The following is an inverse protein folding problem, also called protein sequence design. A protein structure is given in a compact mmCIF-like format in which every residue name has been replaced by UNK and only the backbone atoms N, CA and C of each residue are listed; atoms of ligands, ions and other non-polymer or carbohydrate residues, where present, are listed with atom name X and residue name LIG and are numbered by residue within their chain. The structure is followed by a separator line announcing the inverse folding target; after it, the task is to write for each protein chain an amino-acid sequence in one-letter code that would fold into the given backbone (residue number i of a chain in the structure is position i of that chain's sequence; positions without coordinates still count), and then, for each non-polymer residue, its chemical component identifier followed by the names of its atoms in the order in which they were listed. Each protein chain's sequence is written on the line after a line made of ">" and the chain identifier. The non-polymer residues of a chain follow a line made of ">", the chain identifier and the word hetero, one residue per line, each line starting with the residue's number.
data_IF_952688006333
#
_entry.id   IF_952688006333
#
_cell.length_a   1.000
_cell.length_b   1.000
_cell.length_c   1.000
_cell.angle_alpha   90.00
_cell.angle_beta   90.00
_cell.angle_gamma   90.00
#
_symmetry.space_group_name_H-M   'P 1'
#
loop_
_entity.id
_entity.type
_entity.pdbx_description
1 polymer ?
2 water ?
#
# COMPACT_ATOMS: atom_id res chain seq x y z
N UNK A 1 14.57 -23.30 -8.54
CA UNK A 1 14.06 -24.67 -8.23
C UNK A 1 12.60 -24.80 -8.60
N UNK A 2 11.95 -25.86 -8.13
CA UNK A 2 10.53 -26.03 -8.39
C UNK A 2 9.87 -25.38 -7.18
N UNK A 3 10.35 -25.75 -6.00
CA UNK A 3 9.84 -25.22 -4.74
C UNK A 3 10.09 -23.72 -4.68
N UNK A 4 11.30 -23.35 -5.06
CA UNK A 4 11.73 -21.96 -5.08
C UNK A 4 10.98 -21.15 -6.14
N UNK A 5 10.88 -21.72 -7.34
CA UNK A 5 10.22 -21.07 -8.46
C UNK A 5 8.71 -20.92 -8.34
N UNK A 6 8.09 -21.68 -7.44
CA UNK A 6 6.65 -21.58 -7.26
C UNK A 6 6.40 -20.54 -6.19
N UNK A 7 7.40 -20.37 -5.33
CA UNK A 7 7.36 -19.45 -4.21
C UNK A 7 7.68 -18.00 -4.57
N UNK A 8 8.11 -17.76 -5.79
CA UNK A 8 8.44 -16.41 -6.20
C UNK A 8 7.28 -15.85 -6.99
N UNK A 9 6.61 -16.72 -7.74
CA UNK A 9 5.46 -16.32 -8.53
C UNK A 9 4.30 -16.16 -7.56
N UNK A 10 4.32 -16.97 -6.50
CA UNK A 10 3.29 -16.92 -5.48
C UNK A 10 3.45 -15.63 -4.68
N UNK A 11 4.70 -15.27 -4.42
CA UNK A 11 5.04 -14.10 -3.64
C UNK A 11 4.72 -12.84 -4.45
N UNK A 12 4.80 -12.97 -5.77
CA UNK A 12 4.47 -11.88 -6.68
C UNK A 12 2.96 -11.69 -6.68
N UNK A 13 2.22 -12.80 -6.71
CA UNK A 13 0.76 -12.73 -6.70
C UNK A 13 0.26 -12.09 -5.41
N UNK A 14 0.72 -12.60 -4.28
CA UNK A 14 0.30 -12.07 -2.99
C UNK A 14 0.68 -10.60 -2.84
N UNK A 15 1.89 -10.25 -3.25
CA UNK A 15 2.34 -8.87 -3.18
C UNK A 15 1.45 -7.97 -4.04
N UNK A 16 1.06 -8.47 -5.21
CA UNK A 16 0.20 -7.71 -6.11
C UNK A 16 -1.17 -7.49 -5.47
N UNK A 17 -1.74 -8.55 -4.92
CA UNK A 17 -3.04 -8.45 -4.26
C UNK A 17 -2.96 -7.45 -3.12
N UNK A 18 -1.99 -7.67 -2.24
CA UNK A 18 -1.79 -6.80 -1.09
C UNK A 18 -1.55 -5.36 -1.49
N UNK A 19 -0.72 -5.12 -2.51
CA UNK A 19 -0.45 -3.75 -2.91
C UNK A 19 -1.68 -3.10 -3.55
N UNK A 20 -2.52 -3.88 -4.23
CA UNK A 20 -3.74 -3.33 -4.82
C UNK A 20 -4.71 -2.99 -3.70
N UNK A 21 -4.65 -3.78 -2.63
CA UNK A 21 -5.51 -3.60 -1.47
C UNK A 21 -5.09 -2.31 -0.75
N UNK A 22 -3.79 -2.11 -0.61
CA UNK A 22 -3.27 -0.92 0.05
C UNK A 22 -3.66 0.35 -0.72
N UNK A 23 -3.63 0.28 -2.05
CA UNK A 23 -4.00 1.44 -2.86
C UNK A 23 -5.46 1.82 -2.62
N UNK A 24 -6.30 0.82 -2.35
CA UNK A 24 -7.71 1.10 -2.10
C UNK A 24 -7.87 1.80 -0.75
N UNK A 25 -7.16 1.32 0.27
CA UNK A 25 -7.23 1.94 1.59
C UNK A 25 -6.74 3.39 1.50
N UNK A 26 -5.72 3.62 0.69
CA UNK A 26 -5.16 4.96 0.50
C UNK A 26 -6.23 5.87 -0.10
N UNK A 27 -6.90 5.37 -1.13
CA UNK A 27 -7.96 6.13 -1.79
C UNK A 27 -9.06 6.46 -0.78
N UNK A 28 -9.45 5.48 0.03
CA UNK A 28 -10.49 5.68 1.04
C UNK A 28 -10.13 6.82 2.01
N UNK A 29 -8.93 6.75 2.60
CA UNK A 29 -8.49 7.78 3.54
C UNK A 29 -8.33 9.16 2.91
N UNK A 30 -7.81 9.21 1.69
CA UNK A 30 -7.66 10.50 1.03
C UNK A 30 -9.04 11.12 0.88
N UNK A 31 -10.03 10.29 0.57
CA UNK A 31 -11.38 10.82 0.41
C UNK A 31 -12.02 11.23 1.74
N UNK A 32 -11.72 10.49 2.80
CA UNK A 32 -12.28 10.84 4.10
C UNK A 32 -11.57 12.10 4.63
N UNK A 33 -10.24 12.15 4.48
CA UNK A 33 -9.49 13.30 4.96
C UNK A 33 -9.89 14.57 4.22
N UNK A 34 -10.08 14.49 2.90
CA UNK A 34 -10.49 15.69 2.17
C UNK A 34 -11.82 16.21 2.72
N UNK A 35 -12.73 15.29 3.03
CA UNK A 35 -14.03 15.69 3.57
C UNK A 35 -13.86 16.31 4.95
N UNK A 36 -13.02 15.70 5.78
CA UNK A 36 -12.80 16.22 7.12
C UNK A 36 -12.15 17.61 7.05
N UNK A 37 -11.26 17.80 6.09
CA UNK A 37 -10.63 19.11 5.95
C UNK A 37 -11.70 20.13 5.55
N UNK A 38 -12.60 19.74 4.64
CA UNK A 38 -13.65 20.65 4.20
C UNK A 38 -14.54 21.06 5.37
N UNK A 39 -14.79 20.12 6.27
CA UNK A 39 -15.64 20.38 7.43
C UNK A 39 -14.90 21.27 8.42
N UNK A 40 -13.63 20.97 8.63
CA UNK A 40 -12.84 21.75 9.54
C UNK A 40 -12.85 23.11 8.92
N UNK A 41 -12.58 23.13 7.60
CA UNK A 41 -12.49 24.34 6.78
C UNK A 41 -13.62 25.33 6.68
N UNK A 42 -14.81 24.80 6.47
CA UNK A 42 -15.98 25.62 6.31
C UNK A 42 -16.95 25.40 7.46
N UNK B 1 13.66 -18.46 -18.00
CA UNK B 1 14.01 -19.03 -16.66
C UNK B 1 15.14 -18.23 -16.05
N UNK B 2 16.32 -18.33 -16.65
CA UNK B 2 17.47 -17.59 -16.16
C UNK B 2 17.12 -16.10 -16.21
N UNK B 3 16.46 -15.69 -17.29
CA UNK B 3 16.05 -14.30 -17.45
C UNK B 3 14.65 -14.12 -16.88
N UNK B 4 13.93 -15.23 -16.76
CA UNK B 4 12.57 -15.23 -16.22
C UNK B 4 12.68 -15.02 -14.72
N UNK B 5 13.48 -15.88 -14.11
CA UNK B 5 13.73 -15.87 -12.68
C UNK B 5 14.32 -14.54 -12.25
N UNK B 6 15.41 -14.15 -12.90
CA UNK B 6 16.05 -12.89 -12.58
C UNK B 6 14.99 -11.80 -12.55
N UNK B 7 14.22 -11.70 -13.63
CA UNK B 7 13.17 -10.69 -13.72
C UNK B 7 11.92 -11.03 -12.89
N UNK B 8 11.79 -12.29 -12.48
CA UNK B 8 10.63 -12.69 -11.67
C UNK B 8 10.84 -12.19 -10.25
N UNK B 9 11.95 -12.55 -9.63
CA UNK B 9 12.19 -12.07 -8.28
C UNK B 9 12.72 -10.67 -8.31
N UNK B 10 12.97 -10.20 -9.52
CA UNK B 10 13.42 -8.84 -9.74
C UNK B 10 12.16 -8.05 -9.42
N UNK B 11 11.04 -8.61 -9.87
CA UNK B 11 9.71 -8.02 -9.72
C UNK B 11 9.25 -7.91 -8.27
N UNK B 12 9.63 -8.87 -7.43
CA UNK B 12 9.23 -8.80 -6.03
C UNK B 12 10.09 -7.82 -5.25
N UNK B 13 11.37 -7.70 -5.61
CA UNK B 13 12.18 -6.73 -4.89
C UNK B 13 11.48 -5.40 -5.13
N UNK B 14 10.93 -5.24 -6.33
CA UNK B 14 10.20 -4.03 -6.70
C UNK B 14 8.84 -3.95 -6.01
N UNK B 15 8.14 -5.08 -5.94
CA UNK B 15 6.83 -5.15 -5.30
C UNK B 15 6.90 -4.94 -3.79
N UNK B 16 7.98 -5.41 -3.17
CA UNK B 16 8.16 -5.25 -1.74
C UNK B 16 8.50 -3.79 -1.44
N UNK B 17 9.33 -3.18 -2.28
CA UNK B 17 9.70 -1.78 -2.10
C UNK B 17 8.45 -0.91 -2.21
N UNK B 18 7.60 -1.25 -3.17
CA UNK B 18 6.37 -0.51 -3.41
C UNK B 18 5.41 -0.69 -2.23
N UNK B 19 5.44 -1.87 -1.62
CA UNK B 19 4.58 -2.18 -0.49
C UNK B 19 4.98 -1.35 0.72
N UNK B 20 6.28 -1.19 0.94
CA UNK B 20 6.78 -0.40 2.06
C UNK B 20 6.33 1.04 1.87
N UNK B 21 6.48 1.53 0.64
CA UNK B 21 6.09 2.89 0.30
C UNK B 21 4.63 3.11 0.67
N UNK B 22 3.76 2.26 0.13
CA UNK B 22 2.34 2.36 0.40
C UNK B 22 2.07 2.35 1.91
N UNK B 23 2.72 1.44 2.63
CA UNK B 23 2.52 1.37 4.08
C UNK B 23 2.88 2.69 4.77
N UNK B 24 3.98 3.31 4.35
CA UNK B 24 4.39 4.57 4.96
C UNK B 24 3.36 5.66 4.67
N UNK B 25 2.84 5.69 3.44
CA UNK B 25 1.83 6.69 3.09
C UNK B 25 0.56 6.46 3.90
N UNK B 26 0.19 5.19 4.05
CA UNK B 26 -1.01 4.81 4.79
C UNK B 26 -0.91 5.36 6.21
N UNK B 27 0.23 5.09 6.85
CA UNK B 27 0.47 5.54 8.21
C UNK B 27 0.25 7.05 8.30
N UNK B 28 0.84 7.79 7.36
CA UNK B 28 0.68 9.24 7.33
C UNK B 28 -0.79 9.66 7.20
N UNK B 29 -1.52 9.04 6.27
CA UNK B 29 -2.93 9.40 6.08
C UNK B 29 -3.79 9.06 7.29
N UNK B 30 -3.43 7.98 7.97
CA UNK B 30 -4.15 7.57 9.16
C UNK B 30 -3.91 8.60 10.28
N UNK B 31 -2.67 9.04 10.46
CA UNK B 31 -2.41 10.04 11.50
C UNK B 31 -3.18 11.31 11.21
N UNK B 32 -3.21 11.71 9.94
CA UNK B 32 -3.94 12.92 9.57
C UNK B 32 -5.42 12.71 9.88
N UNK B 33 -5.94 11.55 9.49
CA UNK B 33 -7.34 11.24 9.74
C UNK B 33 -7.67 11.37 11.23
N UNK B 34 -6.83 10.79 12.07
CA UNK B 34 -7.04 10.84 13.51
C UNK B 34 -6.89 12.23 14.11
N UNK B 35 -5.92 13.01 13.63
CA UNK B 35 -5.75 14.36 14.17
C UNK B 35 -6.91 15.26 13.75
N UNK B 36 -7.38 15.10 12.52
CA UNK B 36 -8.51 15.90 12.05
C UNK B 36 -9.71 15.58 12.95
N UNK B 37 -9.94 14.29 13.17
CA UNK B 37 -11.04 13.82 14.03
C UNK B 37 -10.93 14.44 15.43
N UNK B 38 -9.73 14.44 16.00
CA UNK B 38 -9.55 15.01 17.33
C UNK B 38 -9.81 16.52 17.35
N UNK B 39 -9.34 17.22 16.33
CA UNK B 39 -9.54 18.67 16.25
C UNK B 39 -11.04 18.98 16.16
N UNK B 40 -11.74 18.23 15.31
CA UNK B 40 -13.17 18.46 15.12
C UNK B 40 -14.04 18.11 16.34
N UNK B 41 -13.64 17.10 17.10
CA UNK B 41 -14.44 16.71 18.26
C UNK B 41 -14.28 17.68 19.42
N UNK B 42 -13.26 18.53 19.36
CA UNK B 42 -13.04 19.51 20.42
C UNK B 42 -13.44 20.91 19.96
#
# INVERSE_FOLDING_TARGET
>A
GSAYLSELENRVKDLENKNSELEERLSTLQNENQMLRHILKN
>B
GSAYLSELENRVKDLENKNSELEERLSTLQNENQMLRHILKN
#
